data_IF_432304361055
#
_entry.id   IF_432304361055
#
_cell.length_a   1.000
_cell.length_b   1.000
_cell.length_c   1.000
_cell.angle_alpha   90.00
_cell.angle_beta   90.00
_cell.angle_gamma   90.00
#
_symmetry.space_group_name_H-M   'P 1'
#
loop_
_entity.id
_entity.type
_entity.pdbx_description
1 polymer ?
#
# COMPACT_ATOMS: atom_id res chain seq x y z
N UNK A 1 8.76 -1.67 -22.69
CA UNK A 1 9.28 -1.40 -21.36
C UNK A 1 8.76 -0.64 -20.41
N UNK A 2 9.11 -1.22 -19.20
CA UNK A 2 8.15 -1.17 -18.05
C UNK A 2 7.60 0.25 -18.15
N UNK A 3 5.74 -0.04 -17.79
CA UNK A 3 4.86 1.04 -17.62
C UNK A 3 4.34 0.96 -16.37
N UNK A 4 4.82 0.56 -15.39
CA UNK A 4 5.07 0.65 -13.88
C UNK A 4 6.37 1.37 -13.37
N UNK A 5 7.29 1.20 -14.14
CA UNK A 5 8.84 2.31 -13.34
C UNK A 5 8.32 3.57 -13.60
N UNK A 6 7.72 3.81 -14.98
CA UNK A 6 7.53 5.44 -15.44
C UNK A 6 6.43 5.95 -14.29
N UNK A 7 5.16 4.55 -13.97
CA UNK A 7 4.13 5.07 -13.17
C UNK A 7 4.57 5.90 -11.50
N UNK A 8 5.65 4.93 -11.08
CA UNK A 8 6.07 4.78 -9.55
C UNK A 8 7.09 6.55 -10.18
N UNK A 9 7.79 6.87 -11.08
CA UNK A 9 8.69 8.27 -11.18
C UNK A 9 7.55 9.52 -11.15
N UNK A 10 6.30 9.12 -12.25
CA UNK A 10 5.62 10.25 -12.50
C UNK A 10 4.69 10.92 -11.25
N UNK A 11 4.45 9.23 -10.35
CA UNK A 11 3.56 9.55 -9.04
C UNK A 11 4.45 9.91 -8.50
N UNK A 12 5.97 9.59 -7.63
CA UNK A 12 7.21 10.36 -6.92
C UNK A 12 7.17 11.69 -7.07
N UNK A 13 7.11 12.49 -8.65
CA UNK A 13 7.35 13.58 -9.00
C UNK A 13 6.33 14.06 -8.49
N UNK A 14 4.92 14.05 -8.58
CA UNK A 14 3.73 14.76 -8.02
C UNK A 14 3.70 14.81 -6.56
N UNK A 15 3.97 13.53 -6.20
CA UNK A 15 4.21 13.80 -4.44
C UNK A 15 5.50 14.67 -4.17
N UNK A 16 6.41 14.52 -4.72
CA UNK A 16 7.29 15.86 -4.42
C UNK A 16 7.37 17.47 -4.53
N UNK A 17 6.61 17.60 -5.61
CA UNK A 17 5.85 18.86 -5.79
C UNK A 17 4.78 19.10 -4.89
N UNK A 18 4.34 18.59 -3.87
CA UNK A 18 3.15 18.83 -2.99
C UNK A 18 4.17 18.93 -1.95
N UNK A 19 5.45 18.61 -1.77
CA UNK A 19 6.00 18.80 -0.34
C UNK A 19 6.22 20.48 -0.30
N UNK A 20 5.95 20.74 0.76
CA UNK A 20 5.86 22.35 1.13
C UNK A 20 7.45 22.66 2.01
N UNK A 21 8.25 21.67 2.50
CA UNK A 21 9.21 21.74 3.02
C UNK A 21 10.38 21.00 2.63
N UNK A 22 11.61 21.75 2.22
CA UNK A 22 12.73 20.97 2.25
C UNK A 22 13.30 19.76 2.75
N UNK A 23 12.89 19.39 4.17
CA UNK A 23 12.75 18.55 5.06
C UNK A 23 12.02 17.03 4.32
N UNK A 24 10.83 17.86 4.43
CA UNK A 24 10.25 16.71 3.95
C UNK A 24 10.37 16.47 2.75
N UNK A 25 11.32 17.06 1.86
CA UNK A 25 11.84 16.49 0.23
C UNK A 25 12.71 15.59 0.00
N UNK A 26 13.59 16.04 1.66
CA UNK A 26 14.76 14.76 1.54
C UNK A 26 14.19 14.23 2.47
N UNK A 27 13.15 13.47 3.29
CA UNK A 27 12.45 12.52 3.32
C UNK A 27 11.74 11.87 2.97
N UNK A 28 10.89 11.97 1.89
CA UNK A 28 10.32 11.59 0.57
C UNK A 28 11.52 10.82 -0.21
N UNK A 29 12.58 11.81 -0.39
CA UNK A 29 13.75 10.87 -1.43
C UNK A 29 14.57 9.44 -0.57
N UNK A 30 14.53 9.87 0.98
CA UNK A 30 15.23 9.06 1.58
C UNK A 30 13.93 7.68 1.14
N UNK A 31 12.65 7.71 1.69
CA UNK A 31 11.88 7.00 1.18
C UNK A 31 11.84 6.10 -0.08
N UNK A 32 11.75 7.09 -0.91
CA UNK A 32 11.55 6.63 -2.55
C UNK A 32 13.31 5.14 -2.82
N UNK A 33 14.55 5.89 -2.38
CA UNK A 33 15.12 4.98 -2.20
C UNK A 33 15.17 3.95 -1.61
N UNK A 34 14.38 3.85 -0.43
CA UNK A 34 14.67 2.69 0.25
C UNK A 34 13.25 2.15 -0.53
N UNK A 35 12.56 2.44 -0.69
CA UNK A 35 11.12 1.22 -1.28
C UNK A 35 11.96 0.55 -3.12
N UNK A 36 12.61 1.48 -3.94
CA UNK A 36 13.23 1.17 -4.89
C UNK A 36 14.28 0.34 -4.43
N UNK A 37 15.24 -0.36 -3.40
CA UNK A 37 16.17 -0.89 -3.24
C UNK A 37 15.42 -2.28 -3.27
N UNK A 38 13.67 -2.07 -1.99
CA UNK A 38 13.32 -3.52 -1.87
C UNK A 38 13.39 -3.68 -2.86
N UNK A 39 12.56 -2.82 -3.91
CA UNK A 39 11.41 -3.65 -5.15
C UNK A 39 12.58 -4.06 -6.53
N UNK A 40 13.86 -3.66 -6.09
CA UNK A 40 14.98 -4.26 -6.68
C UNK A 40 15.70 -5.52 -6.09
N UNK A 41 15.64 -5.69 -5.24
CA UNK A 41 15.88 -7.21 -3.96
C UNK A 41 14.21 -7.62 -4.38
N UNK A 42 13.37 -7.42 -4.56
CA UNK A 42 12.34 -8.28 -4.88
C UNK A 42 11.53 -8.52 -4.03
N UNK A 43 11.58 -7.72 -2.68
CA UNK A 43 10.82 -7.72 -1.18
C UNK A 43 9.20 -7.30 -1.47
N UNK A 44 8.15 -7.42 -1.20
CA UNK A 44 7.18 -7.30 -1.57
C UNK A 44 6.81 -6.45 -0.74
N UNK A 45 7.35 -6.24 0.98
CA UNK A 45 6.75 -5.76 1.74
C UNK A 45 6.64 -4.33 1.78
N UNK A 46 6.08 -3.47 1.08
CA UNK A 46 6.01 -2.20 1.45
C UNK A 46 4.88 -1.44 2.27
N UNK A 47 4.67 -2.27 3.66
CA UNK A 47 3.63 -1.79 4.94
C UNK A 47 4.50 -0.21 5.57
N UNK A 48 3.64 0.32 5.89
CA UNK A 48 4.37 1.44 6.41
C UNK A 48 4.78 1.06 7.67
N UNK A 49 5.04 0.04 8.42
CA UNK A 49 5.84 -0.19 9.81
C UNK A 49 7.10 -1.16 9.20
N UNK A 50 6.94 -1.41 7.82
CA UNK A 50 7.96 -1.83 7.52
C UNK A 50 9.14 -1.13 7.05
N UNK A 51 8.91 -0.02 6.30
CA UNK A 51 9.03 1.20 5.40
C UNK A 51 9.64 2.45 6.67
N UNK A 52 8.81 2.53 7.89
CA UNK A 52 8.68 3.06 8.58
C UNK A 52 10.04 2.92 9.87
N UNK A 53 10.42 1.54 10.83
CA UNK A 53 11.53 0.98 10.38
C UNK A 53 12.61 1.06 9.85
N UNK A 54 12.75 0.78 8.53
CA UNK A 54 13.80 0.85 7.88
C UNK A 54 14.38 2.31 7.92
N UNK A 55 13.57 3.66 7.51
CA UNK A 55 13.83 5.14 7.37
C UNK A 55 14.52 5.43 8.58
N UNK A 56 14.01 4.90 9.88
CA UNK A 56 14.24 5.74 11.42
C UNK A 56 15.43 4.92 11.47
N UNK A 57 16.24 3.71 11.21
CA UNK A 57 17.44 3.69 10.86
C UNK A 57 18.33 3.83 10.21
N UNK A 58 17.81 4.44 8.48
CA UNK A 58 18.41 5.39 8.17
C UNK A 58 18.55 6.95 7.86
N UNK A 59 17.73 7.59 9.24
CA UNK A 59 17.80 8.99 9.77
C UNK A 59 16.71 9.81 9.55
N UNK A 60 15.42 8.44 8.68
CA UNK A 60 14.52 9.44 8.22
C UNK A 60 13.14 9.52 9.22
N UNK A 61 11.92 9.44 8.79
CA UNK A 61 10.91 9.56 9.38
C UNK A 61 10.33 8.12 10.06
N UNK A 62 10.15 8.29 11.21
CA UNK A 62 9.84 7.27 12.01
C UNK A 62 7.98 6.66 11.38
N UNK A 63 8.01 5.60 12.04
CA UNK A 63 6.56 5.07 11.32
C UNK A 63 5.61 5.81 12.21
N UNK A 64 5.70 6.54 12.93
CA UNK A 64 4.81 7.43 13.79
C UNK A 64 4.53 8.66 12.82
N UNK A 65 5.80 9.27 12.35
CA UNK A 65 5.70 10.27 11.59
C UNK A 65 5.24 9.94 10.21
N UNK A 66 5.04 9.19 9.67
CA UNK A 66 4.49 8.76 8.51
C UNK A 66 2.81 8.55 8.64
N UNK A 67 2.75 7.51 9.86
CA UNK A 67 1.45 7.48 10.07
C UNK A 67 0.27 8.85 10.73
N UNK A 68 1.22 9.58 11.45
CA UNK A 68 0.23 11.06 11.30
C UNK A 68 -0.49 11.73 10.05
N UNK A 69 -1.15 12.77 10.33
CA UNK A 69 -1.80 13.43 9.17
C UNK A 69 -1.26 14.12 8.25
N UNK A 70 0.34 14.87 9.14
CA UNK A 70 1.06 15.60 7.85
C UNK A 70 2.43 14.57 7.02
N UNK A 71 2.44 13.29 7.66
CA UNK A 71 3.08 12.52 7.19
C UNK A 71 1.94 10.97 5.99
N UNK A 72 0.95 12.31 5.02
CA UNK A 72 0.27 12.00 4.35
C UNK A 72 0.57 11.47 2.82
N UNK A 73 1.85 11.68 2.53
CA UNK A 73 2.82 12.11 1.11
C UNK A 73 3.67 11.12 1.21
N UNK A 74 4.29 10.81 2.46
CA UNK A 74 4.76 9.31 2.81
C UNK A 74 3.91 8.37 2.34
N UNK A 75 2.66 8.08 3.35
CA UNK A 75 1.84 6.68 2.74
C UNK A 75 1.54 6.92 1.62
N UNK A 76 1.07 8.18 0.42
CA UNK A 76 0.81 7.87 -0.87
C UNK A 76 2.04 7.17 -1.58
N UNK A 77 2.92 7.79 -1.25
CA UNK A 77 4.56 7.46 -1.97
C UNK A 77 4.51 5.64 -1.56
N UNK A 78 4.35 5.33 -0.52
CA UNK A 78 4.58 3.88 0.04
C UNK A 78 3.32 3.07 -0.71
N UNK A 79 2.37 3.72 -0.66
CA UNK A 79 1.11 2.93 -1.74
C UNK A 79 1.19 3.31 -2.86
N UNK A 80 1.69 3.70 -3.62
CA UNK A 80 2.18 3.49 -4.90
C UNK A 80 2.73 2.53 -5.35
N UNK A 81 3.93 1.97 -4.22
CA UNK A 81 4.33 1.13 -4.39
C UNK A 81 3.96 -0.27 -3.96
N UNK A 82 3.66 -0.21 -2.87
CA UNK A 82 2.67 -1.97 -2.85
C UNK A 82 1.39 -2.20 -4.07
N UNK A 83 0.94 -0.33 -4.83
CA UNK A 83 0.03 -0.92 -5.78
C UNK A 83 0.84 -1.12 -7.74
N UNK A 84 1.76 -1.00 -7.25
CA UNK A 84 2.90 -1.31 -8.07
C UNK A 84 3.32 -3.02 -8.83
N UNK A 85 3.34 -3.79 -7.38
CA UNK A 85 3.67 -5.15 -6.63
C UNK A 85 2.67 -5.81 -6.98
N UNK A 86 0.99 -5.35 -6.34
CA UNK A 86 0.45 -6.14 -6.05
C UNK A 86 -0.68 -5.86 -7.12
N UNK A 87 -1.03 -6.72 -8.21
CA UNK A 87 -2.39 -6.88 -9.22
C UNK A 87 -3.52 -6.05 -8.46
N UNK A 88 -4.23 -4.82 -8.25
CA UNK A 88 -5.21 -4.66 -7.44
C UNK A 88 -6.04 -5.60 -6.64
N UNK A 89 -5.54 -5.88 -5.38
CA UNK A 89 -6.12 -6.68 -4.66
C UNK A 89 -7.80 -6.01 -4.40
N UNK A 90 -8.77 -6.62 -5.01
CA UNK A 90 -10.05 -5.81 -4.61
C UNK A 90 -10.11 -5.83 -3.35
N UNK A 91 -10.72 -4.86 -2.66
CA UNK A 91 -10.69 -4.77 -1.26
C UNK A 91 -10.94 -5.75 -0.34
N UNK A 92 -10.49 -6.50 0.28
CA UNK A 92 -11.30 -7.29 1.19
C UNK A 92 -12.18 -7.02 1.78
N UNK A 93 -13.14 -7.37 1.01
CA UNK A 93 -14.44 -6.59 1.33
C UNK A 93 -14.66 -7.65 2.69
N UNK A 94 -15.31 -6.50 3.71
CA UNK A 94 -15.42 -7.51 5.18
C UNK A 94 -16.14 -8.62 5.17
N UNK A 95 -16.21 -9.83 4.88
CA UNK A 95 -16.87 -11.06 4.86
C UNK A 95 -18.08 -10.29 5.57
N UNK A 96 -19.37 -10.69 5.23
CA UNK A 96 -20.65 -10.16 5.49
C UNK A 96 -20.96 -11.77 6.84
N UNK A 97 -21.13 -11.81 7.77
CA UNK A 97 -21.59 -12.62 9.07
C UNK A 97 -21.95 -13.91 8.03
N UNK A 98 -22.91 -14.39 6.65
CA UNK A 98 -22.79 -14.68 6.09
C UNK A 98 -21.55 -15.48 4.53
N UNK A 99 -21.11 -14.50 4.56
CA UNK A 99 -20.07 -14.75 3.30
C UNK A 99 -19.51 -16.32 3.05
N UNK A 100 -19.54 -17.01 4.27
CA UNK A 100 -18.99 -18.39 4.18
C UNK A 100 -20.30 -18.81 3.20
N UNK A 101 -21.78 -18.50 2.92
CA UNK A 101 -22.64 -19.31 2.24
C UNK A 101 -22.18 -18.93 0.78
N UNK A 102 -21.22 -18.12 0.13
CA UNK A 102 -20.74 -17.57 -1.17
C UNK A 102 -19.83 -19.53 -1.33
N UNK A 103 -19.18 -20.39 -0.63
CA UNK A 103 -18.23 -21.56 -0.60
C UNK A 103 -18.89 -22.60 -0.63
N UNK A 104 -19.99 -22.26 -0.36
CA UNK A 104 -20.61 -24.05 -0.65
C UNK A 104 -20.99 -24.16 -1.70
N UNK A 105 -20.20 -25.43 -2.09
CA UNK A 105 -20.16 -25.76 -3.77
C UNK A 105 -21.38 -26.71 -4.15
N UNK A 106 -22.45 -27.41 -3.56
CA UNK A 106 -23.98 -27.36 -4.65
C UNK A 106 -24.63 -26.05 -4.16
N UNK A 107 -24.88 -25.81 -5.80
CA UNK A 107 -26.38 -25.02 -5.69
C UNK A 107 -27.12 -24.70 -5.08
N UNK A 108 -28.01 -26.09 -4.96
CA UNK A 108 -28.92 -25.82 -4.14
C UNK A 108 -28.98 -26.19 -2.74
N UNK A 109 -27.59 -26.75 -2.08
CA UNK A 109 -27.60 -26.06 -0.76
C UNK A 109 -27.82 -24.36 -0.41
N UNK A 110 -26.54 -24.08 -1.43
CA UNK A 110 -26.51 -22.93 -1.68
C UNK A 110 -27.59 -21.76 -1.41
N UNK A 111 -28.84 -22.10 -2.37
CA UNK A 111 -29.63 -21.20 -2.27
C UNK A 111 -30.55 -21.53 -1.35
N UNK A 112 -30.71 -23.00 -0.40
CA UNK A 112 -31.82 -23.19 0.50
C UNK A 112 -31.16 -22.03 1.46
N UNK A 113 -29.72 -22.10 2.04
CA UNK A 113 -29.28 -21.62 3.20
C UNK A 113 -29.31 -20.21 2.69
N UNK A 114 -29.43 -19.31 1.48
CA UNK A 114 -29.71 -17.89 1.21
C UNK A 114 -30.73 -17.86 1.67
N UNK A 115 -31.90 -18.46 1.68
CA UNK A 115 -33.35 -18.57 1.56
C UNK A 115 -33.61 -18.20 3.34
N UNK A 116 -33.32 -19.10 3.90
CA UNK A 116 -32.92 -19.20 5.00
C UNK A 116 -31.97 -18.13 5.97
N UNK A 117 -31.66 -17.67 5.77
CA UNK A 117 -31.07 -16.50 6.48
C UNK A 117 -31.54 -14.84 5.74
N UNK A 118 -32.35 -14.85 5.19
CA UNK A 118 -32.55 -13.90 4.49
C UNK A 118 -33.89 -13.11 5.61
#
# INVERSE_FOLDING_TARGET
MNSSKNYIREAYEAILNKANSNKSKKSLALINEICLEQLQSGEKNFSISNIGAISTIKGGPNTGAIRNKTGHLYKDLIKVYAESIDKPKLPVAKRNEHGWVDDIESSTARWLVRDLIS
#
